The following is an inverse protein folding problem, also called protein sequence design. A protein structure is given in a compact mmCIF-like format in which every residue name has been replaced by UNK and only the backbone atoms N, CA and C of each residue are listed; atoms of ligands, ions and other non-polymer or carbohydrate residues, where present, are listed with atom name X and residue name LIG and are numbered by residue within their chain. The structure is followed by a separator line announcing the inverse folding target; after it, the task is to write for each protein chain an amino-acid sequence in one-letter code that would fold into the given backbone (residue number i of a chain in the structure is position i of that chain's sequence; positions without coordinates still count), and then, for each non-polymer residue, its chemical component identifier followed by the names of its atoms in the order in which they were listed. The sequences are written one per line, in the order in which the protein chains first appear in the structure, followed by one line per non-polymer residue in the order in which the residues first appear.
data_IF_904748104140
#
_entry.id   IF_904748104140
#
_cell.length_a   1.000
_cell.length_b   1.000
_cell.length_c   1.000
_cell.angle_alpha   90.00
_cell.angle_beta   90.00
_cell.angle_gamma   90.00
#
_symmetry.space_group_name_H-M   'P 1'
#
loop_
_entity.id
_entity.type
_entity.pdbx_description
1 polymer ?
#
# COMPACT_ATOMS: atom_id res chain seq x y z
N UNK A 1 -9.71 19.70 -8.63
CA UNK A 1 -9.04 18.49 -8.35
C UNK A 1 -8.63 17.35 -8.15
N UNK A 2 -7.84 16.30 -8.10
CA UNK A 2 -8.05 15.01 -8.28
C UNK A 2 -8.29 14.25 -7.10
N UNK A 3 -8.97 13.42 -7.56
CA UNK A 3 -9.73 12.41 -6.41
C UNK A 3 -8.56 11.91 -5.16
N UNK A 4 -8.49 11.54 -4.27
CA UNK A 4 -8.06 11.05 -3.22
C UNK A 4 -8.47 10.18 -1.82
N UNK A 5 -8.25 9.58 -1.13
CA UNK A 5 -8.40 9.52 -0.17
C UNK A 5 -6.87 9.18 1.33
N UNK A 6 -7.63 10.29 2.25
CA UNK A 6 -6.46 10.70 2.96
C UNK A 6 -6.66 9.72 4.26
N UNK A 7 -6.04 8.70 4.99
CA UNK A 7 -6.30 8.00 6.07
C UNK A 7 -5.80 8.42 6.71
N UNK A 8 -5.50 9.91 6.94
CA UNK A 8 -4.48 10.72 8.18
C UNK A 8 -3.06 9.92 8.62
N UNK A 9 -3.02 10.17 10.01
CA UNK A 9 -1.25 10.61 10.11
C UNK A 9 -1.46 9.33 11.17
N UNK A 10 -0.49 8.41 11.11
CA UNK A 10 0.15 7.48 12.43
C UNK A 10 0.94 6.77 12.51
N UNK A 11 2.21 6.74 13.22
CA UNK A 11 3.13 5.91 13.13
C UNK A 11 3.38 4.58 12.82
N UNK A 12 2.42 3.94 13.03
CA UNK A 12 1.82 2.57 12.94
C UNK A 12 1.67 1.96 11.23
N UNK A 13 1.00 3.24 10.60
CA UNK A 13 1.08 3.21 9.18
C UNK A 13 2.12 3.14 8.15
N UNK A 14 3.48 3.77 8.97
CA UNK A 14 4.66 3.19 8.52
C UNK A 14 5.16 1.81 8.64
N UNK A 15 3.84 0.23 8.99
CA UNK A 15 4.47 -0.65 9.91
C UNK A 15 6.02 -0.67 10.43
N UNK A 16 7.05 -1.69 10.24
CA UNK A 16 8.29 -2.28 11.25
C UNK A 16 9.23 -3.28 10.57
N UNK A 17 9.54 -3.79 11.39
CA UNK A 17 10.29 -5.12 11.01
C UNK A 17 9.32 -5.93 10.20
N UNK A 18 8.00 -6.21 10.06
CA UNK A 18 6.79 -7.09 9.36
C UNK A 18 5.65 -6.13 9.61
N UNK A 19 5.04 -6.12 8.15
CA UNK A 19 3.59 -5.88 8.22
C UNK A 19 2.89 -6.85 6.64
N UNK A 20 1.64 -6.54 6.88
CA UNK A 20 1.11 -6.75 5.24
C UNK A 20 0.05 -5.35 4.88
N UNK A 21 -0.28 -5.01 4.06
CA UNK A 21 -1.11 -4.40 3.28
C UNK A 21 -2.09 -5.08 2.30
N UNK A 22 -3.50 -5.15 2.61
CA UNK A 22 -4.28 -6.07 1.63
C UNK A 22 -5.33 -4.66 1.58
N UNK A 23 -5.65 -5.01 0.17
CA UNK A 23 -6.93 -4.24 -0.33
C UNK A 23 -7.50 -5.14 -1.39
N UNK A 24 -9.17 -4.69 -1.42
CA UNK A 24 -9.62 -5.08 -2.50
C UNK A 24 -9.73 -3.90 -3.53
N UNK A 25 -9.42 -3.54 -4.89
CA UNK A 25 -9.00 -2.47 -5.60
C UNK A 25 -9.38 -3.20 -7.47
N UNK A 26 -9.82 -2.26 -7.87
CA UNK A 26 -10.03 -2.47 -9.26
C UNK A 26 -8.94 -1.11 -10.14
N UNK A 27 -8.11 -1.48 -10.94
CA UNK A 27 -7.07 -0.40 -11.32
C UNK A 27 -7.82 -0.37 -12.96
N UNK A 28 -7.57 1.44 -13.30
CA UNK A 28 -8.03 1.82 -14.69
C UNK A 28 -6.47 1.71 -15.53
N UNK A 29 -6.47 0.95 -16.76
CA UNK A 29 -5.43 0.72 -17.16
C UNK A 29 -5.09 2.18 -17.65
N UNK A 30 -3.77 2.54 -17.64
CA UNK A 30 -2.97 3.52 -18.57
C UNK A 30 -3.17 5.21 -17.92
N UNK A 31 -3.97 4.94 -16.80
CA UNK A 31 -4.01 6.92 -16.27
C UNK A 31 -3.16 6.95 -14.97
N UNK A 32 -2.10 7.68 -15.91
CA UNK A 32 -0.63 8.34 -14.93
C UNK A 32 0.01 9.17 -15.73
N UNK A 33 -0.06 10.06 -15.27
CA UNK A 33 0.51 11.29 -15.33
C UNK A 33 1.52 11.45 -15.32
N UNK A 34 2.48 10.62 -14.93
CA UNK A 34 3.99 10.87 -14.69
C UNK A 34 4.74 9.87 -14.54
N UNK A 35 4.29 8.59 -14.97
CA UNK A 35 4.56 6.95 -15.58
C UNK A 35 4.93 6.09 -14.46
N UNK A 36 4.98 7.31 -12.88
CA UNK A 36 4.61 6.24 -12.07
C UNK A 36 3.35 6.70 -11.13
N UNK A 37 2.35 5.78 -11.05
CA UNK A 37 1.05 5.82 -10.34
C UNK A 37 0.78 5.62 -9.17
N UNK A 38 0.74 6.58 -8.26
CA UNK A 38 0.88 5.78 -6.63
C UNK A 38 -0.62 5.24 -6.46
N UNK A 39 -0.75 3.91 -6.01
CA UNK A 39 -2.38 3.87 -5.62
C UNK A 39 -2.28 3.60 -3.92
N UNK A 40 -1.74 2.86 -2.91
CA UNK A 40 -1.63 3.66 -2.01
C UNK A 40 0.21 3.77 -1.20
N UNK A 41 0.22 5.02 -0.40
CA UNK A 41 1.17 4.87 -0.18
C UNK A 41 1.34 5.68 1.26
N UNK A 42 2.84 5.67 1.83
CA UNK A 42 3.21 6.30 3.21
C UNK A 42 4.71 6.88 2.75
N UNK A 43 4.75 6.41 1.09
CA UNK A 43 6.17 6.64 0.70
C UNK A 43 6.73 8.28 1.25
N UNK A 44 7.76 8.49 1.30
CA UNK A 44 8.52 9.89 1.01
C UNK A 44 9.70 10.02 0.38
N UNK A 45 9.78 9.92 -0.68
CA UNK A 45 10.35 10.46 -1.73
C UNK A 45 11.47 11.34 -1.87
N UNK A 46 11.50 12.21 -0.64
CA UNK A 46 12.34 13.30 -0.27
C UNK A 46 13.58 12.05 0.78
N UNK A 47 14.75 12.97 0.68
CA UNK A 47 15.67 12.62 1.37
C UNK A 47 15.61 12.55 3.04
N UNK A 48 15.72 11.04 3.49
CA UNK A 48 16.09 9.67 3.30
C UNK A 48 14.80 9.47 2.78
N UNK A 49 14.72 8.39 1.98
CA UNK A 49 14.10 7.72 1.13
C UNK A 49 12.96 6.69 2.64
N UNK A 50 11.82 7.15 2.84
CA UNK A 50 10.90 6.32 3.95
C UNK A 50 10.02 5.89 3.62
N UNK A 51 9.09 5.20 4.12
CA UNK A 51 8.24 4.52 4.15
C UNK A 51 8.07 3.83 2.82
N UNK A 52 6.64 2.96 2.11
CA UNK A 52 6.42 2.33 1.47
C UNK A 52 5.01 2.66 0.25
N UNK A 53 5.48 1.90 -0.43
CA UNK A 53 4.30 2.79 -1.67
C UNK A 53 3.76 1.36 -2.53
N UNK A 54 2.50 0.98 -2.80
CA UNK A 54 1.65 0.03 -3.76
C UNK A 54 1.73 1.48 -5.14
N UNK A 55 2.35 0.78 -6.32
CA UNK A 55 2.49 1.45 -7.35
C UNK A 55 2.77 1.36 -8.29
N UNK A 56 2.19 1.79 -9.49
CA UNK A 56 2.64 1.03 -11.17
C UNK A 56 3.55 1.42 -11.59
N UNK A 57 4.53 1.54 -12.53
CA UNK A 57 5.53 1.96 -13.34
C UNK A 57 4.93 1.55 -14.98
N UNK A 58 4.52 2.50 -15.45
CA UNK A 58 4.01 1.64 -16.98
C UNK A 58 2.67 0.86 -16.59
N UNK A 59 3.21 -0.88 -17.14
CA UNK A 59 1.77 -1.68 -16.54
C UNK A 59 1.96 -2.65 -15.90
N UNK A 60 3.44 -2.34 -15.08
CA UNK A 60 3.99 -3.23 -13.78
C UNK A 60 3.36 -2.19 -12.73
N UNK A 61 2.68 -3.44 -12.02
CA UNK A 61 2.05 -3.37 -10.39
C UNK A 61 3.79 -3.60 -9.44
N UNK A 62 3.66 -2.76 -8.74
CA UNK A 62 5.06 -3.14 -7.86
C UNK A 62 4.88 -2.55 -6.20
N UNK A 63 5.52 -2.85 -5.62
CA UNK A 63 6.06 -2.17 -4.33
C UNK A 63 7.28 -1.52 -4.26
N UNK A 64 7.24 -0.56 -4.00
CA UNK A 64 8.69 0.40 -3.07
C UNK A 64 8.50 0.76 -1.97
N UNK A 65 9.86 0.28 -1.12
CA UNK A 65 10.38 0.34 0.15
C UNK A 65 11.30 1.01 0.14
N UNK A 66 11.28 2.20 1.31
CA UNK A 66 12.34 3.29 1.49
C UNK A 66 13.90 2.00 2.28
N UNK A 67 14.53 2.18 2.15
CA UNK A 67 15.75 1.46 2.37
C UNK A 67 16.92 2.21 2.97
N UNK A 68 16.52 2.95 4.05
CA UNK A 68 17.55 3.52 4.81
C UNK A 68 17.93 5.07 4.37
N UNK A 69 19.47 5.85 5.09
CA UNK A 69 19.31 7.18 5.33
C UNK A 69 19.96 7.51 3.74
N UNK A 70 20.06 6.95 2.88
CA UNK A 70 20.84 7.66 1.97
C UNK A 70 20.10 8.07 0.66
N UNK A 71 20.08 8.77 -0.29
CA UNK A 71 19.31 9.19 -1.53
C UNK A 71 19.46 7.56 -2.13
N UNK A 72 18.34 7.55 -3.23
CA UNK A 72 17.84 6.28 -3.89
C UNK A 72 17.71 4.99 -3.45
N UNK A 73 18.19 4.82 -1.63
CA UNK A 73 17.85 3.77 -1.25
C UNK A 73 16.55 3.28 -1.45
N UNK A 74 16.10 2.57 -2.28
CA UNK A 74 15.09 1.78 -2.04
C UNK A 74 14.66 0.18 -2.87
N UNK A 75 14.09 -0.93 -2.26
CA UNK A 75 14.02 -1.95 -2.37
C UNK A 75 12.48 -1.54 -3.21
N UNK A 76 13.19 -2.23 -4.53
CA UNK A 76 11.39 -2.27 -5.65
C UNK A 76 11.39 -3.82 -6.01
N UNK A 77 9.91 -4.44 -6.51
CA UNK A 77 9.87 -5.22 -7.13
C UNK A 77 8.75 -5.32 -7.88
N UNK A 78 8.07 -5.58 -9.35
CA UNK A 78 6.93 -5.54 -9.77
C UNK A 78 6.82 -6.22 -10.79
N UNK A 79 6.08 -6.92 -11.59
CA UNK A 79 5.25 -7.70 -12.79
C UNK A 79 4.49 -6.95 -13.51
N UNK A 80 4.26 -7.19 -14.91
CA UNK A 80 3.09 -6.78 -15.84
C UNK A 80 1.82 -7.68 -15.14
N UNK A 81 0.81 -6.50 -15.63
CA UNK A 81 -0.53 -6.59 -14.56
C UNK A 81 -1.70 -6.32 -16.07
N UNK A 82 -1.28 -6.72 -17.08
CA UNK A 82 -1.88 -6.16 -17.96
C UNK A 82 -3.52 -6.71 -17.91
N UNK A 83 -3.81 -8.13 -17.60
CA UNK A 83 -4.93 -9.29 -17.76
C UNK A 83 -5.70 -8.50 -16.51
N UNK A 84 -5.64 -7.69 -15.74
CA UNK A 84 -5.95 -7.33 -14.66
C UNK A 84 -6.86 -6.27 -14.48
N UNK A 85 -6.29 -5.09 -15.01
CA UNK A 85 -6.73 -4.39 -15.36
C UNK A 85 -8.07 -3.95 -15.60
N UNK A 86 -9.24 -2.90 -15.28
CA UNK A 86 -10.45 -3.46 -15.40
C UNK A 86 -11.44 -4.32 -14.12
N UNK A 87 -10.86 -5.04 -13.63
CA UNK A 87 -11.23 -6.06 -12.95
C UNK A 87 -11.12 -5.67 -11.46
N UNK A 88 -12.02 -6.55 -10.53
CA UNK A 88 -11.71 -6.39 -9.09
C UNK A 88 -10.73 -7.77 -8.72
N UNK A 89 -9.57 -7.14 -8.15
CA UNK A 89 -8.99 -8.09 -7.62
C UNK A 89 -8.06 -7.55 -5.95
N UNK A 90 -8.13 -8.64 -5.43
CA UNK A 90 -7.31 -8.84 -4.27
C UNK A 90 -5.88 -8.63 -3.87
N UNK A 91 -5.07 -7.52 -3.13
CA UNK A 91 -4.01 -7.35 -3.38
C UNK A 91 -3.43 -6.96 -2.45
N UNK A 92 -2.29 -7.92 -2.00
CA UNK A 92 -2.00 -8.10 -0.71
C UNK A 92 0.01 -7.66 -0.74
N UNK A 93 0.50 -7.14 -0.36
CA UNK A 93 2.00 -6.80 -0.19
C UNK A 93 2.25 -7.14 1.22
N UNK A 94 3.50 -8.25 1.50
CA UNK A 94 4.34 -8.36 3.03
C UNK A 94 5.40 -8.24 2.78
N UNK A 95 5.61 -7.83 3.99
CA UNK A 95 6.63 -7.20 4.14
C UNK A 95 7.08 -7.99 5.88
N UNK A 96 8.45 -8.72 5.66
CA UNK A 96 9.07 -9.60 6.74
C UNK A 96 10.78 -9.77 6.79
N UNK A 97 11.24 -8.57 7.63
CA UNK A 97 12.58 -8.63 7.76
C UNK A 97 13.41 -9.45 8.65
N UNK A 98 12.26 -10.51 8.77
CA UNK A 98 13.08 -11.35 9.77
C UNK A 98 13.27 -12.88 8.94
N UNK A 99 13.18 -12.55 7.10
CA UNK A 99 13.28 -13.66 6.93
C UNK A 99 14.55 -13.61 6.31
N UNK A 100 15.83 -14.75 5.90
CA UNK A 100 16.56 -14.44 5.42
C UNK A 100 16.87 -13.75 4.10
N UNK A 101 15.59 -14.25 2.78
CA UNK A 101 14.94 -14.20 1.47
C UNK A 101 13.94 -14.18 1.52
N UNK A 102 13.70 -13.21 0.86
CA UNK A 102 11.87 -12.97 -0.13
C UNK A 102 11.17 -12.07 1.08
N UNK A 103 12.13 -11.46 1.35
CA UNK A 103 11.14 -10.30 2.45
C UNK A 103 10.39 -9.67 2.32
N UNK A 104 10.53 -9.45 0.80
CA UNK A 104 9.06 -8.23 -0.02
C UNK A 104 8.36 -9.38 -0.86
N UNK A 105 7.35 -9.70 -0.44
CA UNK A 105 6.36 -10.60 -1.38
C UNK A 105 5.10 -9.46 -1.78
N UNK A 106 4.27 -9.84 -2.82
CA UNK A 106 2.71 -9.56 -3.47
C UNK A 106 1.99 -10.76 -4.13
N UNK A 107 1.05 -10.85 -2.92
CA UNK A 107 -0.19 -11.45 -4.10
C UNK A 107 -1.02 -10.82 -4.45
N UNK A 108 -1.53 -11.55 -5.61
CA UNK A 108 -2.63 -10.94 -6.44
C UNK A 108 -3.90 -12.10 -6.33
N UNK A 109 -5.26 -11.86 -6.10
CA UNK A 109 -6.15 -12.55 -5.90
C UNK A 109 -5.93 -14.11 -5.09
N UNK A 110 -5.27 -13.99 -3.86
CA UNK A 110 -4.28 -15.24 -3.27
C UNK A 110 -3.13 -15.89 -4.06
N UNK A 111 -2.54 -15.91 -4.94
CA UNK A 111 -1.16 -16.23 -5.82
C UNK A 111 -0.19 -15.27 -5.51
N UNK A 112 0.82 -16.18 -5.68
CA UNK A 112 2.29 -15.24 -5.39
C UNK A 112 2.43 -14.82 -6.37
N UNK A 113 2.14 -12.97 -7.10
CA UNK A 113 2.83 -12.64 -7.88
C UNK A 113 3.96 -12.43 -7.95
N UNK A 114 4.62 -11.72 -7.15
CA UNK A 114 6.47 -11.78 -6.45
C UNK A 114 7.00 -11.96 -5.73
N UNK A 115 8.14 -12.08 -5.45
CA UNK A 115 8.80 -12.33 -3.97
C UNK A 115 10.06 -11.53 -4.52
N UNK A 116 10.91 -10.53 -3.85
CA UNK A 116 12.14 -10.12 -3.88
C UNK A 116 12.84 -10.25 -2.24
N UNK A 117 14.30 -10.58 -2.56
CA UNK A 117 15.19 -10.61 -1.56
C UNK A 117 15.82 -9.11 -1.34
N UNK A 118 16.28 -8.71 -0.35
CA UNK A 118 16.56 -7.26 0.31
C UNK A 118 18.45 -7.30 -0.31
N UNK A 119 18.31 -6.85 -1.39
CA UNK A 119 19.69 -6.53 -1.83
C UNK A 119 20.36 -5.33 -1.77
N UNK A 120 19.83 -4.03 -0.97
CA UNK A 120 19.82 -2.51 -1.16
C UNK A 120 20.98 -2.36 -0.19
N UNK A 121 22.12 -1.99 -1.08
CA UNK A 121 23.63 -1.54 -0.03
C UNK A 121 23.36 -0.20 -0.16
N UNK A 122 24.63 0.56 0.47
CA UNK A 122 24.92 1.76 0.74
C UNK A 122 26.49 1.58 0.44
N UNK A 123 27.39 2.77 -0.01
CA UNK A 123 28.18 2.84 -0.78
C UNK A 123 29.62 2.26 -0.43
N UNK A 124 29.40 2.02 1.34
CA UNK A 124 30.40 1.06 2.10
C UNK A 124 29.86 -0.32 2.31
N UNK A 125 28.92 -1.22 0.89
CA UNK A 125 28.45 -1.96 0.58
C UNK A 125 27.79 -2.87 2.09
N UNK A 126 27.27 -2.01 3.15
CA UNK A 126 26.33 -2.51 3.97
C UNK A 126 24.82 -2.84 3.76
N UNK A 127 24.31 -3.58 4.01
CA UNK A 127 22.95 -4.03 3.57
C UNK A 127 22.14 -3.09 4.19
N UNK A 128 21.19 -2.36 4.07
CA UNK A 128 20.32 -1.42 4.45
C UNK A 128 19.06 -2.42 4.72
N UNK A 129 18.58 -1.47 6.08
CA UNK A 129 16.98 -2.00 6.12
C UNK A 129 16.11 -1.27 5.96
N UNK A 130 14.77 -1.31 6.28
CA UNK A 130 13.77 -0.86 6.05
C UNK A 130 13.50 0.90 7.26
N UNK A 131 12.97 1.41 6.32
CA UNK A 131 13.14 2.59 7.29
C UNK A 131 11.22 3.33 7.00
N UNK A 132 10.01 3.46 7.70
CA UNK A 132 9.19 3.68 8.03
C UNK A 132 9.26 4.98 7.87
N UNK A 133 8.28 5.55 7.37
CA UNK A 133 7.54 7.41 7.45
C UNK A 133 7.97 7.69 8.52
N UNK A 134 8.77 8.58 8.99
CA UNK A 134 8.86 9.10 10.60
C UNK A 134 8.68 10.90 10.18
N UNK A 135 8.33 11.34 8.97
CA UNK A 135 8.55 12.74 9.36
C UNK A 135 6.88 13.02 8.70
N UNK A 136 6.29 12.60 8.09
CA UNK A 136 4.59 12.69 8.11
C UNK A 136 3.51 11.72 8.14
N UNK A 137 3.94 10.43 8.26
CA UNK A 137 3.70 9.66 8.55
C UNK A 137 1.76 9.39 7.97
N UNK A 138 1.47 10.64 6.72
CA UNK A 138 0.41 10.01 6.73
C UNK A 138 0.07 9.20 5.58
N UNK A 139 -0.76 8.49 5.07
CA UNK A 139 -1.51 7.53 4.42
C UNK A 139 -2.38 7.66 3.38
N UNK A 140 -1.95 7.77 2.27
CA UNK A 140 -2.84 8.10 1.16
C UNK A 140 -3.46 7.03 -0.08
N UNK A 141 -4.75 7.19 -0.55
CA UNK A 141 -4.88 6.03 -1.56
C UNK A 141 -4.96 6.84 -3.06
N UNK A 142 -4.42 6.57 -4.19
CA UNK A 142 -4.51 7.11 -5.39
C UNK A 142 -3.75 8.61 -6.03
N UNK A 143 -2.75 9.20 -4.75
CA UNK A 143 -2.07 9.73 -4.43
C UNK A 143 -1.12 9.42 -3.50
N UNK A 144 0.35 10.10 -3.66
CA UNK A 144 1.50 10.07 -3.37
C UNK A 144 1.51 11.15 -2.29
N UNK A 145 1.33 10.96 -0.58
CA UNK A 145 1.34 12.10 -0.07
C UNK A 145 2.44 13.17 0.15
N UNK A 146 3.40 13.20 -0.48
CA UNK A 146 4.56 13.98 -1.06
C UNK A 146 5.00 14.79 -2.40
N UNK A 147 4.01 13.67 -3.09
CA UNK A 147 4.38 14.29 -4.50
C UNK A 147 2.71 13.75 -5.67
N UNK A 148 2.17 15.49 -5.54
CA UNK A 148 1.35 15.25 -6.34
C UNK A 148 0.86 14.95 -8.35
N UNK A 149 2.07 14.75 -8.72
CA UNK A 149 2.55 14.06 -9.66
C UNK A 149 2.18 12.69 -9.64
N UNK A 150 2.69 12.17 -8.57
CA UNK A 150 1.88 10.58 -8.61
C UNK A 150 1.09 10.08 -8.42
N UNK A 151 -0.13 10.02 -9.37
CA UNK A 151 -1.15 10.10 -9.14
C UNK A 151 -2.03 8.58 -9.82
N UNK A 152 -2.64 8.09 -9.79
CA UNK A 152 -3.70 7.26 -10.99
C UNK A 152 -4.90 7.36 -10.44
N UNK A 153 -5.90 6.72 -11.53
CA UNK A 153 -7.48 6.09 -10.99
C UNK A 153 -7.84 4.82 -10.95
N UNK A 154 -8.73 4.45 -10.35
CA UNK A 154 -9.13 3.24 -9.93
C UNK A 154 -10.07 3.40 -8.77
N UNK A 155 -10.46 2.20 -8.16
CA UNK A 155 -11.30 1.87 -6.91
C UNK A 155 -11.33 1.05 -5.89
N UNK A 156 -11.23 0.93 -5.02
CA UNK A 156 -11.42 0.89 -3.72
C UNK A 156 -12.39 0.38 -2.99
N UNK A 157 -12.83 -0.85 -2.47
CA UNK A 157 -13.71 -1.49 -1.73
C UNK A 157 -13.36 -1.78 -0.56
N UNK A 158 -12.20 -2.33 0.26
CA UNK A 158 -11.91 -3.07 1.53
C UNK A 158 -10.15 -2.53 1.12
N UNK A 159 -9.82 -1.94 2.34
CA UNK A 159 -8.40 -1.74 3.01
C UNK A 159 -7.97 -1.83 4.22
N UNK A 160 -7.13 -2.69 4.51
CA UNK A 160 -6.86 -3.36 5.58
C UNK A 160 -5.09 -3.35 5.80
N UNK A 161 -4.84 -2.84 7.06
CA UNK A 161 -3.35 -2.91 7.65
C UNK A 161 -2.62 -3.85 8.47
N UNK A 162 -1.49 -4.26 8.90
CA UNK A 162 -1.86 -5.52 10.00
C UNK A 162 0.02 -4.70 10.36
N UNK A 163 0.45 -5.12 11.47
CA UNK A 163 1.62 -5.67 12.12
C UNK A 163 2.35 -5.92 11.61
N UNK A 164 1.87 -7.20 11.46
CA UNK A 164 2.29 -8.47 11.18
C UNK A 164 2.76 -9.33 9.61
N UNK A 165 4.01 -9.94 9.43
CA UNK A 165 3.56 -10.48 8.26
C UNK A 165 2.31 -11.71 7.84
N UNK A 166 1.78 -11.92 7.25
CA UNK A 166 0.79 -12.68 6.52
C UNK A 166 1.29 -13.60 5.84
N UNK A 167 1.43 -15.16 6.39
CA UNK A 167 1.64 -16.00 4.96
C UNK A 167 0.72 -16.01 3.90
N UNK A 168 1.34 -17.21 2.91
CA UNK A 168 0.16 -17.15 1.73
C UNK A 168 -1.11 -17.82 2.22
N UNK A 169 -0.77 -18.78 3.07
CA UNK A 169 -2.44 -19.39 3.34
C UNK A 169 -4.03 -18.24 4.13
N UNK A 170 -2.88 -17.49 5.10
CA UNK A 170 -3.72 -16.70 5.61
C UNK A 170 -3.78 -15.57 4.45
N UNK A 171 -3.04 -15.05 3.70
CA UNK A 171 -3.58 -14.21 2.49
C UNK A 171 -4.65 -14.93 1.91
N UNK A 172 -4.88 -16.04 1.27
CA UNK A 172 -6.27 -16.39 1.22
C UNK A 172 -7.07 -16.76 1.79
N UNK A 173 -7.06 -16.99 2.86
CA UNK A 173 -8.10 -16.49 4.10
C UNK A 173 -8.59 -15.66 4.00
N UNK A 174 -8.07 -14.06 4.29
CA UNK A 174 -8.20 -12.79 4.34
C UNK A 174 -8.75 -12.54 3.37
N UNK A 175 -8.74 -13.01 1.92
CA UNK A 175 -9.46 -12.85 0.73
C UNK A 175 -11.30 -12.95 0.65
N UNK A 176 -11.13 -13.51 1.49
CA UNK A 176 -12.49 -14.09 1.53
C UNK A 176 -13.15 -13.50 3.01
N UNK A 177 -12.14 -13.07 3.93
CA UNK A 177 -12.90 -12.92 5.07
C UNK A 177 -13.63 -11.40 5.60
N UNK A 178 -14.42 -11.01 6.71
CA UNK A 178 -14.37 -10.02 7.04
C UNK A 178 -13.62 -9.47 8.33
N UNK A 179 -13.05 -8.58 8.48
CA UNK A 179 -12.77 -7.91 9.92
C UNK A 179 -13.80 -7.22 11.06
N UNK A 180 -13.71 -7.54 12.01
CA UNK A 180 -14.36 -6.83 13.00
C UNK A 180 -13.70 -5.31 13.76
N UNK A 181 -12.71 -5.22 13.66
CA UNK A 181 -11.73 -4.47 13.78
C UNK A 181 -10.97 -4.58 15.39
N UNK A 182 -11.05 -5.91 15.85
CA UNK A 182 -10.57 -5.96 16.82
C UNK A 182 -9.08 -7.26 17.00
N UNK A 183 -9.24 -7.76 15.43
CA UNK A 183 -8.26 -8.81 15.62
C UNK A 183 -6.61 -8.55 15.82
N UNK A 184 -5.83 -9.65 16.55
CA UNK A 184 -4.80 -9.23 16.64
C UNK A 184 -3.65 -8.71 15.51
N UNK A 185 -2.98 -7.85 15.74
CA UNK A 185 -2.18 -7.51 15.08
C UNK A 185 -2.87 -6.33 13.82
N UNK A 186 -4.27 -6.38 13.82
CA UNK A 186 -4.90 -5.22 12.68
C UNK A 186 -4.76 -3.80 13.35
N UNK A 187 -3.92 -3.10 12.48
CA UNK A 187 -3.67 -1.62 12.71
C UNK A 187 -4.57 -0.68 12.03
N UNK A 188 -5.38 -1.21 11.10
CA UNK A 188 -6.27 -0.30 10.38
C UNK A 188 -7.32 -0.95 9.42
N UNK A 189 -9.04 -0.47 9.03
CA UNK A 189 -9.44 -1.86 8.69
C UNK A 189 -10.89 -0.83 7.98
N UNK A 190 -10.94 -0.79 6.64
CA UNK A 190 -12.01 -0.03 6.32
C UNK A 190 -12.72 -0.98 4.96
N UNK A 191 -14.02 -0.76 5.21
CA UNK A 191 -14.88 -1.31 4.08
C UNK A 191 -15.99 -0.27 3.67
N UNK A 192 -15.50 0.12 2.54
CA UNK A 192 -16.36 1.15 1.78
C UNK A 192 -17.26 0.88 1.30
N UNK A 193 -17.60 -0.47 1.02
CA UNK A 193 -18.96 -1.02 0.51
C UNK A 193 -19.70 -0.73 1.52
N UNK A 194 -20.04 -0.70 3.05
CA UNK A 194 -21.15 -0.75 3.91
C UNK A 194 -21.43 0.98 3.96
N UNK A 195 -20.74 2.19 3.56
CA UNK A 195 -20.79 3.45 3.65
C UNK A 195 -21.92 3.82 2.86
N UNK A 196 -22.88 4.38 3.48
CA UNK A 196 -23.49 5.72 2.62
C UNK A 196 -22.90 6.61 1.33
N UNK A 197 -23.56 6.55 0.62
CA UNK A 197 -23.60 7.31 -0.89
C UNK A 197 -23.39 8.96 -0.18
N UNK A 198 -22.22 9.73 -0.26
CA UNK A 198 -21.79 11.28 0.07
C UNK A 198 -21.09 11.81 1.19
N UNK A 199 -21.13 10.33 2.54
CA UNK A 199 -19.90 10.45 3.25
C UNK A 199 -18.43 10.45 2.90
N UNK A 200 -17.73 11.54 3.38
CA UNK A 200 -16.74 11.70 3.23
C UNK A 200 -15.62 12.08 4.35
N UNK A 201 -16.22 11.52 5.64
CA UNK A 201 -15.63 10.75 6.68
C UNK A 201 -15.82 9.94 7.18
N UNK A 202 -15.06 8.89 7.06
CA UNK A 202 -15.27 7.30 7.13
C UNK A 202 -14.57 6.80 8.38
N UNK A 203 -15.25 6.47 9.17
CA UNK A 203 -14.05 5.95 10.17
C UNK A 203 -13.79 4.25 10.08
N UNK A 204 -12.71 3.86 10.68
CA UNK A 204 -12.57 2.91 10.35
C UNK A 204 -12.93 1.54 11.34
N UNK A 205 -12.53 0.18 11.26
CA UNK A 205 -13.73 -0.62 11.94
C UNK A 205 -12.72 -0.92 13.14
N UNK A 206 -11.64 -0.76 13.38
CA UNK A 206 -10.86 -0.26 14.94
C UNK A 206 -11.27 0.32 15.88
N UNK A 207 -11.96 1.55 14.75
CA UNK A 207 -12.39 2.94 16.01
C UNK A 207 -11.36 3.80 15.75
N UNK A 208 -9.88 3.67 15.37
CA UNK A 208 -9.06 4.48 15.68
C UNK A 208 -8.91 5.71 14.50
N UNK A 209 -9.13 5.28 13.67
CA UNK A 209 -8.88 6.40 12.51
C UNK A 209 -9.98 6.66 11.53
N UNK A 210 -9.80 7.96 10.57
CA UNK A 210 -10.80 8.58 9.93
C UNK A 210 -10.35 8.66 8.72
N UNK A 211 -10.96 7.96 7.83
CA UNK A 211 -10.34 8.15 6.28
C UNK A 211 -11.56 9.22 5.28
N UNK A 212 -10.69 10.34 5.08
CA UNK A 212 -11.34 11.85 4.50
C UNK A 212 -11.46 11.52 2.86
N UNK A 213 -12.25 11.62 2.09
CA UNK A 213 -12.01 11.24 0.40
C UNK A 213 -12.22 12.92 0.02
N UNK A 214 -11.30 13.14 -0.70
CA UNK A 214 -10.89 14.42 -0.87
C UNK A 214 -11.22 14.37 -2.70
N UNK A 215 -11.80 15.66 -3.11
CA UNK A 215 -11.50 15.84 -4.46
C UNK A 215 -12.16 15.22 -5.27
N UNK A 216 -11.95 14.99 -6.52
CA UNK A 216 -13.25 14.24 -7.64
C UNK A 216 -13.17 12.54 -7.18
N UNK A 217 -14.26 12.21 -6.79
CA UNK A 217 -14.67 10.93 -6.57
C UNK A 217 -16.18 10.41 -7.23
N UNK A 218 -16.27 9.36 -7.37
CA UNK A 218 -17.70 8.29 -7.33
C UNK A 218 -17.78 7.26 -6.61
N UNK A 219 -19.03 7.06 -6.10
CA UNK A 219 -19.84 5.87 -5.67
C UNK A 219 -19.89 4.69 -6.27
N UNK A 220 -19.46 3.74 -6.46
CA UNK A 220 -20.28 2.45 -7.14
C UNK A 220 -21.04 1.17 -6.19
N UNK A 221 -21.70 0.85 -6.64
CA UNK A 221 -22.57 0.29 -5.45
C UNK A 221 -22.15 -1.01 -6.57
#
# INVERSE_FOLDING_TARGET
GKGRIEFGSDPAYGGGNTFTVESWVKYDAGFFESGIGSFLSTFDGKQPNEGWMINFLGSNLRTTIGMGPQEGRVLEEGRAYPDNFGKWNHVVTVWDNTLPEGQLKMYVNGELFFSKTNDVKNDAGVLQNYMPNTRNQNMWAFQEPTDNSRCMTGFIKKFRMWSTAKSANEVKTLMNSDVTGTESGLVCAWDFTTVAEDVTNIPDKTGKHVAKIVGNYKWFK
#
